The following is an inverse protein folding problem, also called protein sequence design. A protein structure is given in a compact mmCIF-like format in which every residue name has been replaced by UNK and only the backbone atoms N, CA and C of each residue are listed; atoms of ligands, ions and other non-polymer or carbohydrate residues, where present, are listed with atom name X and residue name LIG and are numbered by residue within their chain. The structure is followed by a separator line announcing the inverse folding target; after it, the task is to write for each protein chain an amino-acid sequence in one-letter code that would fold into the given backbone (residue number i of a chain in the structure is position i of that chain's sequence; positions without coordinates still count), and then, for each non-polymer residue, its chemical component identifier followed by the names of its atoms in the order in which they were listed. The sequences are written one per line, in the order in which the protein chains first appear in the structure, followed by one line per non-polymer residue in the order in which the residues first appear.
data_IF_541492883200
#
_entry.id   IF_541492883200
#
_cell.length_a   1.000
_cell.length_b   1.000
_cell.length_c   1.000
_cell.angle_alpha   90.00
_cell.angle_beta   90.00
_cell.angle_gamma   90.00
#
_symmetry.space_group_name_H-M   'P 1'
#
loop_
_entity.id
_entity.type
_entity.pdbx_description
1 polymer ?
#
# COMPACT_ATOMS: atom_id res chain seq x y z
N UNK A 1 -1.83 -33.44 11.39
CA UNK A 1 -1.34 -32.64 12.32
C UNK A 1 -1.04 -31.57 11.78
N UNK A 2 0.54 -31.10 10.71
CA UNK A 2 0.95 -29.82 10.45
C UNK A 2 0.10 -29.35 9.65
N UNK A 3 -0.90 -29.53 8.81
CA UNK A 3 -2.12 -29.35 8.27
C UNK A 3 -3.19 -27.86 8.44
N UNK A 4 -3.37 -27.53 9.83
CA UNK A 4 -3.94 -26.55 10.07
C UNK A 4 -3.69 -25.37 10.45
N UNK A 5 -1.61 -25.65 10.63
CA UNK A 5 -1.34 -24.39 10.77
C UNK A 5 0.08 -24.14 9.79
N UNK A 6 0.48 -25.20 9.26
CA UNK A 6 1.50 -24.82 8.27
C UNK A 6 1.28 -25.58 6.71
N UNK A 7 0.07 -25.34 6.14
CA UNK A 7 -0.78 -26.74 4.94
C UNK A 7 -0.10 -26.71 3.78
N UNK A 8 1.17 -25.61 3.60
CA UNK A 8 2.23 -25.62 2.21
C UNK A 8 3.18 -26.88 2.77
N UNK A 9 3.70 -26.40 4.23
CA UNK A 9 4.74 -27.61 4.51
C UNK A 9 4.58 -28.84 4.80
N UNK A 10 2.96 -29.14 5.20
CA UNK A 10 2.77 -30.62 5.11
C UNK A 10 2.60 -30.83 3.71
N UNK A 11 2.26 -30.60 2.56
CA UNK A 11 1.85 -30.35 1.36
C UNK A 11 2.52 -31.25 0.96
N UNK A 12 4.24 -30.62 1.19
CA UNK A 12 6.00 -30.83 0.90
C UNK A 12 6.06 -32.29 1.72
N UNK A 13 5.91 -31.93 2.77
CA UNK A 13 5.93 -33.20 3.72
C UNK A 13 6.05 -34.77 3.02
N UNK A 14 4.00 -34.67 3.14
CA UNK A 14 3.58 -35.62 1.71
C UNK A 14 4.08 -36.01 0.72
N UNK A 15 4.70 -35.32 -0.16
CA UNK A 15 4.71 -35.39 -1.31
C UNK A 15 6.30 -36.52 -0.82
N UNK A 16 7.30 -35.76 -0.15
CA UNK A 16 8.73 -36.55 0.21
C UNK A 16 8.13 -38.17 0.78
N UNK A 17 7.64 -38.39 1.98
CA UNK A 17 6.56 -39.60 2.34
C UNK A 17 5.93 -40.69 1.26
N UNK A 18 5.80 -39.38 -0.03
CA UNK A 18 5.08 -40.13 -1.22
C UNK A 18 3.82 -40.71 -0.55
N UNK A 19 2.68 -40.14 -0.13
CA UNK A 19 1.56 -39.72 0.62
C UNK A 19 0.44 -39.35 -0.39
N UNK A 20 -0.63 -39.80 -0.47
CA UNK A 20 -1.99 -39.44 -0.88
C UNK A 20 -2.00 -37.41 -0.46
N UNK A 21 -2.90 -37.03 -1.56
CA UNK A 21 -2.81 -35.62 -1.47
C UNK A 21 -3.64 -34.89 -0.44
N UNK A 22 -4.68 -35.70 0.07
CA UNK A 22 -5.17 -35.50 1.27
C UNK A 22 -5.18 -37.09 2.41
N UNK A 23 -4.89 -36.44 3.77
CA UNK A 23 -4.84 -37.50 4.69
C UNK A 23 -5.95 -37.23 5.76
N UNK A 24 -7.23 -37.35 6.16
CA UNK A 24 -8.25 -37.09 6.80
C UNK A 24 -7.41 -38.07 8.18
N UNK A 25 -7.77 -37.39 9.29
CA UNK A 25 -7.41 -37.48 10.73
C UNK A 25 -7.16 -39.20 11.04
N UNK A 26 -8.76 -39.90 9.99
CA UNK A 26 -8.51 -41.20 10.40
C UNK A 26 -7.53 -41.51 9.78
N UNK A 27 -6.60 -41.69 9.18
CA UNK A 27 -5.17 -42.33 8.53
C UNK A 27 -4.63 -42.08 9.33
N UNK A 28 -4.11 -41.49 10.33
CA UNK A 28 -3.50 -41.44 11.33
C UNK A 28 -3.09 -42.10 11.99
N UNK A 29 -3.92 -43.48 12.60
CA UNK A 29 -3.51 -44.19 12.94
C UNK A 29 -2.97 -45.54 12.42
N UNK A 30 -2.77 -45.81 10.97
CA UNK A 30 -1.96 -46.57 10.56
C UNK A 30 -0.82 -46.35 10.28
N UNK A 31 0.29 -47.03 10.50
CA UNK A 31 1.54 -46.75 10.24
C UNK A 31 2.01 -47.17 8.77
N UNK A 32 3.26 -46.41 8.25
CA UNK A 32 3.92 -46.68 7.08
C UNK A 32 3.81 -48.55 6.99
N UNK A 33 3.88 -48.94 6.25
CA UNK A 33 4.37 -50.53 5.73
C UNK A 33 5.52 -50.57 5.68
N UNK A 34 6.27 -51.64 5.99
CA UNK A 34 7.56 -52.06 5.88
C UNK A 34 7.54 -52.19 4.47
N UNK A 35 9.16 -51.71 3.62
CA UNK A 35 9.28 -51.65 2.32
C UNK A 35 8.84 -49.85 1.56
N UNK A 36 8.37 -49.23 2.47
CA UNK A 36 7.30 -48.06 1.80
C UNK A 36 8.74 -47.21 1.27
N UNK A 37 8.26 -46.90 -0.29
CA UNK A 37 9.73 -45.71 -1.15
C UNK A 37 9.41 -44.35 -0.61
N UNK A 38 10.23 -43.84 -0.09
CA UNK A 38 10.34 -42.36 -0.10
C UNK A 38 11.04 -41.79 -0.76
N UNK A 39 10.60 -40.64 -1.45
CA UNK A 39 11.11 -39.71 -2.56
C UNK A 39 12.73 -39.05 -1.56
N UNK A 40 13.23 -38.30 -2.34
CA UNK A 40 14.72 -37.57 -1.84
C UNK A 40 13.88 -36.36 -0.84
N UNK A 41 14.62 -36.14 0.38
CA UNK A 41 14.05 -35.34 0.99
C UNK A 41 15.03 -34.15 0.78
N UNK A 42 14.24 -32.39 0.72
CA UNK A 42 15.25 -31.64 0.89
C UNK A 42 14.53 -30.51 2.11
N UNK A 43 15.86 -29.59 2.59
CA UNK A 43 15.11 -28.65 3.68
C UNK A 43 14.30 -28.84 3.36
N UNK A 44 12.88 -28.43 4.34
CA UNK A 44 11.79 -27.96 4.71
C UNK A 44 11.63 -26.51 4.90
N UNK A 45 12.91 -26.20 5.48
CA UNK A 45 12.54 -24.92 5.97
C UNK A 45 14.43 -24.29 5.84
N UNK A 46 14.27 -23.16 5.34
CA UNK A 46 15.53 -22.56 4.94
C UNK A 46 15.44 -21.33 5.98
N UNK A 47 16.81 -21.02 6.61
CA UNK A 47 16.82 -19.77 7.65
C UNK A 47 16.94 -18.56 7.02
N UNK A 48 15.91 -17.80 7.20
CA UNK A 48 15.09 -16.89 6.73
C UNK A 48 16.67 -15.61 7.02
N UNK A 49 17.39 -15.30 6.07
CA UNK A 49 18.63 -14.22 6.43
C UNK A 49 18.03 -13.01 5.84
N UNK A 50 16.97 -12.70 6.26
CA UNK A 50 16.17 -10.66 5.61
C UNK A 50 16.34 -9.78 7.06
N UNK A 51 16.95 -8.80 6.51
CA UNK A 51 17.13 -7.71 7.05
C UNK A 51 15.56 -7.22 7.92
N UNK A 52 15.65 -6.54 8.73
CA UNK A 52 14.33 -6.37 9.54
C UNK A 52 13.48 -5.98 8.94
N UNK A 53 14.41 -4.69 8.47
CA UNK A 53 13.11 -3.67 7.38
C UNK A 53 12.48 -4.70 6.51
N UNK A 54 13.15 -5.60 5.85
CA UNK A 54 12.58 -6.09 4.93
C UNK A 54 11.30 -7.10 5.80
N UNK A 55 11.33 -7.60 6.30
CA UNK A 55 10.77 -8.79 7.31
C UNK A 55 9.34 -7.43 7.86
N UNK A 56 9.59 -6.83 8.12
CA UNK A 56 8.56 -5.87 8.54
C UNK A 56 7.73 -4.98 7.54
N UNK A 57 8.63 -4.93 6.41
CA UNK A 57 7.43 -4.66 4.82
C UNK A 57 6.90 -5.88 4.20
N UNK A 58 7.12 -7.08 4.20
CA UNK A 58 7.05 -8.06 3.90
C UNK A 58 5.33 -8.63 4.84
N UNK A 59 5.41 -8.01 6.35
CA UNK A 59 4.50 -8.66 7.32
C UNK A 59 3.22 -7.30 7.24
N UNK A 60 3.48 -6.36 6.70
CA UNK A 60 2.59 -4.80 6.33
C UNK A 60 1.84 -5.48 5.28
N UNK A 61 2.60 -6.10 4.62
CA UNK A 61 1.47 -6.14 2.91
C UNK A 61 1.18 -7.15 3.48
N UNK A 62 1.53 -8.15 3.99
CA UNK A 62 0.56 -9.59 4.11
C UNK A 62 -1.00 -9.09 5.35
N UNK A 63 -0.40 -8.29 6.09
CA UNK A 63 -1.25 -8.19 7.33
C UNK A 63 -3.09 -6.63 6.45
N UNK A 64 -2.03 -6.16 5.44
CA UNK A 64 -2.58 -5.18 4.70
C UNK A 64 -3.62 -6.02 3.39
N UNK A 65 -3.21 -6.80 2.91
CA UNK A 65 -4.32 -7.46 1.84
C UNK A 65 -5.10 -8.28 2.84
N UNK A 66 -5.11 -8.01 4.21
CA UNK A 66 -6.16 -9.20 4.49
C UNK A 66 -7.58 -8.44 5.30
N UNK A 67 -7.23 -7.19 5.62
CA UNK A 67 -8.46 -6.20 6.09
C UNK A 67 -8.94 -5.49 4.87
N UNK A 68 -10.47 -6.28 5.08
CA UNK A 68 -11.69 -5.81 4.09
C UNK A 68 -11.84 -4.55 4.78
N UNK A 69 -12.20 -3.31 4.53
CA UNK A 69 -12.59 -2.43 4.92
C UNK A 69 -13.72 -1.70 4.34
N UNK A 70 -15.16 -1.50 5.20
CA UNK A 70 -16.31 -1.27 5.03
C UNK A 70 -16.93 -0.22 4.26
N UNK A 71 -17.42 -0.04 3.23
CA UNK A 71 -17.90 1.05 2.15
C UNK A 71 -18.45 2.34 3.49
N UNK A 72 -18.39 1.90 4.99
CA UNK A 72 -18.97 3.30 5.47
C UNK A 72 -17.44 3.79 5.78
N UNK A 73 -16.54 2.99 5.96
CA UNK A 73 -15.31 3.96 6.28
C UNK A 73 -14.82 4.92 5.54
N UNK A 74 -14.39 3.81 4.17
CA UNK A 74 -14.63 4.47 3.16
C UNK A 74 -15.20 6.04 2.57
N UNK A 75 -16.26 5.74 2.77
CA UNK A 75 -17.33 7.49 3.17
C UNK A 75 -17.12 8.08 4.40
N UNK A 76 -15.99 7.98 4.90
CA UNK A 76 -15.58 9.13 6.21
C UNK A 76 -14.50 9.79 5.05
N UNK A 77 -13.75 9.55 4.03
CA UNK A 77 -12.78 10.23 3.66
C UNK A 77 -13.70 10.95 2.69
N UNK A 78 -13.29 12.45 2.49
CA UNK A 78 -13.67 13.28 1.74
C UNK A 78 -13.03 13.26 0.69
N UNK A 79 -12.62 12.57 -0.48
CA UNK A 79 -11.55 12.97 -1.62
C UNK A 79 -12.62 13.89 -2.64
N UNK A 80 -11.83 14.70 -3.20
CA UNK A 80 -11.89 15.90 -4.30
C UNK A 80 -10.98 15.59 -5.17
N UNK A 81 -11.69 16.44 -6.87
CA UNK A 81 -10.54 17.04 -7.72
C UNK A 81 -10.32 18.21 -7.55
N UNK A 82 -8.91 18.86 -6.93
CA UNK A 82 -8.11 19.91 -6.72
C UNK A 82 -7.58 20.29 -7.87
N UNK A 83 -7.23 21.82 -8.66
CA UNK A 83 -6.37 22.29 -9.30
C UNK A 83 -5.91 23.44 -8.47
N UNK A 84 -4.54 22.91 -9.04
CA UNK A 84 -3.15 23.43 -8.41
C UNK A 84 -2.97 24.68 -8.91
N UNK A 85 -3.29 25.95 -8.14
CA UNK A 85 -3.06 27.42 -8.74
C UNK A 85 -1.76 28.20 -8.27
N UNK A 86 -1.20 27.61 -7.49
CA UNK A 86 0.02 28.19 -6.91
C UNK A 86 1.32 27.14 -6.36
N UNK A 87 2.35 27.10 -6.84
CA UNK A 87 3.21 25.99 -6.52
C UNK A 87 4.70 26.96 -5.93
N UNK A 88 5.20 26.76 -5.02
CA UNK A 88 6.46 27.26 -4.67
C UNK A 88 7.38 26.21 -3.63
N UNK A 89 8.39 26.77 -3.42
CA UNK A 89 9.48 25.73 -3.22
C UNK A 89 9.46 25.83 -1.57
N UNK A 90 9.64 25.02 -0.46
CA UNK A 90 9.70 25.56 0.89
C UNK A 90 11.03 26.11 1.29
N UNK A 91 11.13 27.17 1.67
CA UNK A 91 12.79 27.70 2.09
C UNK A 91 13.19 26.90 2.98
N UNK A 92 13.97 26.26 3.20
CA UNK A 92 14.92 25.34 4.11
C UNK A 92 15.15 23.89 3.54
N UNK A 93 14.31 23.50 2.52
CA UNK A 93 14.02 22.30 2.27
C UNK A 93 14.21 21.87 0.77
N UNK A 94 14.59 21.22 0.45
CA UNK A 94 14.97 20.55 -1.17
C UNK A 94 13.99 19.55 -1.50
N UNK A 95 13.24 19.03 -0.49
CA UNK A 95 12.16 17.99 -1.55
C UNK A 95 10.99 18.26 -1.62
N UNK A 96 10.63 19.34 -0.29
CA UNK A 96 9.12 19.58 -0.34
C UNK A 96 8.66 20.94 -1.15
N UNK A 97 7.56 20.52 -1.97
CA UNK A 97 6.47 21.75 -2.41
C UNK A 97 5.40 22.44 -1.90
N UNK A 98 5.03 23.53 -1.77
CA UNK A 98 3.98 24.16 -1.06
C UNK A 98 2.86 24.41 -2.64
N UNK A 99 1.87 23.81 -2.21
CA UNK A 99 1.10 24.18 -3.38
C UNK A 99 -0.36 24.89 -2.71
N UNK A 100 -0.71 25.47 -3.62
CA UNK A 100 -2.06 26.13 -3.20
C UNK A 100 -2.97 25.46 -4.05
N UNK A 101 -4.15 24.80 -3.43
CA UNK A 101 -4.94 23.94 -4.22
C UNK A 101 -6.52 24.62 -4.29
N UNK A 102 -7.01 24.59 -5.29
CA UNK A 102 -8.60 25.06 -5.44
C UNK A 102 -9.52 24.07 -5.47
N UNK A 103 -10.44 23.85 -4.27
CA UNK A 103 -11.09 22.44 -4.22
C UNK A 103 -12.36 23.00 -4.24
N UNK A 104 -12.62 24.16 -5.21
CA UNK A 104 -13.81 24.36 -5.28
C UNK A 104 -15.15 25.17 -3.83
N UNK A 105 -14.16 25.25 -2.78
CA UNK A 105 -14.79 26.46 -2.05
C UNK A 105 -14.43 27.45 -1.83
N UNK A 106 -14.24 28.49 -1.11
CA UNK A 106 -14.50 30.21 -0.83
C UNK A 106 -13.01 30.18 -0.89
N UNK A 107 -11.87 29.50 -0.10
CA UNK A 107 -10.55 30.02 -0.25
C UNK A 107 -9.81 28.56 -0.54
N UNK A 108 -9.09 28.87 -1.43
CA UNK A 108 -7.85 27.56 -1.80
C UNK A 108 -7.73 27.09 -0.16
N UNK A 109 -6.82 26.04 -0.41
CA UNK A 109 -6.03 25.30 0.49
C UNK A 109 -4.94 24.73 0.58
N UNK A 110 -3.81 24.77 1.42
CA UNK A 110 -2.31 24.62 1.44
C UNK A 110 -2.03 23.11 1.94
N UNK A 111 -1.39 22.47 1.12
CA UNK A 111 -0.85 21.25 0.63
C UNK A 111 0.91 21.46 1.26
N UNK A 112 1.64 20.76 1.56
CA UNK A 112 2.75 20.25 1.52
C UNK A 112 3.42 19.17 0.98
N UNK A 113 4.04 19.32 0.08
CA UNK A 113 4.68 17.60 -0.55
C UNK A 113 5.72 17.29 -0.67
N UNK A 114 6.60 15.93 -0.24
CA UNK A 114 7.64 15.68 -1.04
C UNK A 114 7.86 15.33 -2.32
N UNK A 115 7.38 16.01 -2.89
CA UNK A 115 7.48 15.92 -4.72
C UNK A 115 8.88 16.68 -5.60
N UNK A 116 9.46 17.36 -4.92
CA UNK A 116 10.40 18.21 -5.28
C UNK A 116 11.43 17.37 -6.06
N UNK A 117 11.96 16.70 -6.00
CA UNK A 117 12.87 15.70 -6.75
C UNK A 117 11.89 15.18 -8.20
N UNK A 118 10.55 14.94 -7.65
CA UNK A 118 9.97 14.27 -9.26
C UNK A 118 9.06 15.58 -10.13
N UNK A 119 9.20 16.43 -9.47
CA UNK A 119 8.33 17.49 -10.56
C UNK A 119 8.81 18.79 -10.24
N UNK A 120 8.75 19.94 -11.27
CA UNK A 120 9.07 21.00 -11.30
C UNK A 120 7.77 22.12 -11.15
N UNK A 121 7.97 22.95 -9.84
CA UNK A 121 6.78 23.62 -10.06
C UNK A 121 6.16 24.33 -11.27
N UNK A 122 6.57 24.45 -12.27
CA UNK A 122 6.03 24.80 -13.57
C UNK A 122 5.06 23.87 -14.23
N UNK A 123 5.46 22.66 -13.89
CA UNK A 123 5.12 21.31 -15.04
C UNK A 123 3.53 20.74 -13.95
N UNK A 124 3.27 21.81 -12.41
CA UNK A 124 2.08 21.77 -11.88
C UNK A 124 1.05 22.01 -11.78
N UNK A 125 1.34 23.79 -11.91
CA UNK A 125 0.45 24.53 -12.61
C UNK A 125 -0.92 24.39 -13.10
N UNK A 126 -2.15 24.60 -13.06
CA UNK A 126 -3.54 24.43 -13.63
C UNK A 126 -3.34 22.45 -13.83
N UNK A 127 -2.65 22.10 -13.07
CA UNK A 127 -3.13 20.07 -13.38
C UNK A 127 -4.38 19.99 -11.97
N UNK A 128 -5.32 18.98 -12.34
CA UNK A 128 -6.05 18.60 -12.04
C UNK A 128 -5.70 17.03 -10.79
N UNK A 129 -6.14 16.99 -10.28
CA UNK A 129 -5.66 16.03 -8.60
C UNK A 129 -6.42 15.33 -7.80
N UNK A 130 -6.50 14.62 -7.41
CA UNK A 130 -6.63 13.84 -6.44
C UNK A 130 -6.55 14.45 -5.12
N UNK A 131 -7.06 14.97 -4.46
CA UNK A 131 -7.08 15.28 -2.41
C UNK A 131 -8.11 14.83 -1.45
N UNK A 132 -7.41 14.50 -1.01
CA UNK A 132 -7.92 14.21 0.94
C UNK A 132 -8.32 15.91 1.77
N UNK A 133 -9.11 16.27 1.77
CA UNK A 133 -9.83 17.67 2.60
C UNK A 133 -10.56 17.16 3.78
N UNK A 134 -10.38 16.44 4.37
CA UNK A 134 -11.00 16.35 5.62
C UNK A 134 -9.97 15.53 6.54
N UNK A 135 -8.73 15.53 6.34
CA UNK A 135 -8.02 15.14 7.38
C UNK A 135 -7.41 16.08 8.40
N UNK A 136 -6.64 15.75 9.65
CA UNK A 136 -6.40 17.02 10.47
C UNK A 136 -5.35 17.48 9.70
N UNK A 137 -5.21 18.75 10.06
CA UNK A 137 -4.13 19.65 9.44
C UNK A 137 -2.74 19.32 10.28
N UNK A 138 -1.85 18.99 9.70
CA UNK A 138 -0.27 18.63 9.93
C UNK A 138 1.00 19.69 9.67
N UNK A 139 1.81 20.36 10.40
CA UNK A 139 2.87 21.44 10.40
C UNK A 139 3.59 20.61 9.63
N UNK A 140 3.94 21.13 8.95
CA UNK A 140 5.37 20.43 7.59
C UNK A 140 6.28 21.65 7.21
N UNK A 141 7.61 21.43 8.22
CA UNK A 141 8.09 22.45 7.65
C UNK A 141 7.96 23.94 8.18
N UNK A 142 7.04 24.10 8.99
CA UNK A 142 6.57 25.09 9.49
C UNK A 142 4.96 25.52 8.96
N UNK A 143 4.94 25.39 8.10
CA UNK A 143 3.53 25.21 6.91
C UNK A 143 2.89 24.32 7.68
N UNK A 144 1.01 25.10 7.57
CA UNK A 144 0.41 24.14 7.71
C UNK A 144 -0.27 23.00 6.59
N UNK A 145 -0.52 22.01 6.09
CA UNK A 145 -0.97 21.28 4.96
C UNK A 145 -2.25 21.02 5.75
N UNK A 146 -3.42 21.94 4.91
CA UNK A 146 -4.38 21.62 5.04
C UNK A 146 -5.26 20.10 4.54
N UNK A 147 -4.99 19.78 3.62
CA UNK A 147 -5.13 18.62 2.29
C UNK A 147 -3.88 17.92 2.48
N UNK A 148 -3.99 16.93 2.20
CA UNK A 148 -3.15 15.63 0.79
C UNK A 148 -4.02 15.50 0.22
N UNK A 149 -2.04 15.24 -0.84
CA UNK A 149 -2.07 14.91 -2.10
C UNK A 149 -2.31 13.09 -2.34
N UNK A 150 -3.02 12.76 -3.30
CA UNK A 150 -3.11 11.71 -3.30
C UNK A 150 -2.09 11.40 -4.78
N UNK A 151 -1.20 10.37 -4.77
CA UNK A 151 -0.31 9.76 -5.80
C UNK A 151 0.24 8.43 -5.26
N UNK A 152 0.42 7.52 -7.06
CA UNK A 152 0.90 6.55 -6.93
C UNK A 152 2.20 6.32 -7.13
N UNK A 153 3.00 5.31 -6.48
CA UNK A 153 4.09 5.14 -6.11
C UNK A 153 4.87 3.62 -6.34
N UNK A 154 5.80 3.56 -7.30
CA UNK A 154 6.54 2.23 -7.41
C UNK A 154 8.05 2.45 -7.71
N UNK A 155 8.68 2.03 -6.60
CA UNK A 155 10.26 2.79 -6.23
C UNK A 155 10.30 4.18 -6.67
N UNK A 156 11.42 4.67 -7.32
CA UNK A 156 11.27 6.37 -7.62
C UNK A 156 10.57 6.70 -8.19
N UNK A 157 9.35 6.12 -9.28
CA UNK A 157 8.61 6.77 -9.70
C UNK A 157 7.12 7.07 -8.82
N UNK A 158 7.06 8.45 -8.70
CA UNK A 158 5.96 9.02 -8.07
C UNK A 158 5.12 9.69 -9.13
N UNK A 159 3.81 9.28 -9.47
CA UNK A 159 2.53 10.00 -10.24
C UNK A 159 1.56 10.38 -9.87
N UNK A 160 1.09 11.08 -9.83
CA UNK A 160 -0.54 11.95 -9.26
C UNK A 160 -1.55 11.36 -9.97
N UNK A 161 -2.46 11.17 -9.12
CA UNK A 161 -3.83 10.52 -9.12
C UNK A 161 -4.80 11.82 -9.51
N UNK A 162 -5.13 11.90 -10.88
CA UNK A 162 -6.11 12.61 -11.89
C UNK A 162 -7.15 12.41 -12.26
N UNK A 163 -8.13 12.82 -12.61
CA UNK A 163 -9.08 12.67 -13.26
C UNK A 163 -9.16 12.50 -14.55
N UNK A 164 -9.65 11.22 -15.85
CA UNK A 164 -9.64 11.15 -16.75
C UNK A 164 -9.43 12.40 -17.85
N UNK A 165 -11.05 13.40 -17.82
CA UNK A 165 -11.40 14.39 -18.30
C UNK A 165 -11.43 15.42 -17.28
N UNK A 166 -11.15 16.70 -17.93
CA UNK A 166 -11.59 18.06 -16.92
C UNK A 166 -12.68 18.17 -16.28
N UNK A 167 -12.93 18.40 -14.84
CA UNK A 167 -14.16 18.47 -14.37
C UNK A 167 -13.92 19.79 -13.34
N UNK A 168 -15.05 19.97 -13.11
CA UNK A 168 -15.03 21.13 -11.98
C UNK A 168 -14.10 20.43 -10.35
N UNK A 169 -13.50 21.77 -10.60
CA UNK A 169 -12.49 21.45 -8.85
C UNK A 169 -13.39 21.53 -7.62
N UNK A 170 -13.27 20.77 -6.66
CA UNK A 170 -13.63 20.37 -5.79
C UNK A 170 -15.14 19.13 -6.23
N UNK A 171 -15.43 18.85 -7.08
CA UNK A 171 -15.90 17.42 -7.68
C UNK A 171 -15.63 16.14 -6.49
N UNK A 172 -16.26 15.72 -5.95
CA UNK A 172 -16.56 14.60 -5.12
C UNK A 172 -16.41 13.53 -6.07
N UNK A 173 -14.99 12.72 -5.57
CA UNK A 173 -14.46 11.34 -5.66
C UNK A 173 -15.55 10.08 -4.76
N UNK A 174 -15.63 9.18 -5.47
CA UNK A 174 -16.91 8.21 -4.97
C UNK A 174 -16.18 6.46 -5.48
#
# INVERSE_FOLDING_TARGET
MLEPFIPFTAKRIRKYLNLPAKLPWEDAVEPLKEGHKIKAAKPIFEKINLSEEKLQEMLEEVRSSMQKVSFKEFSKIDLRVGKIINVERVPGSKNLLKLTIDIGAANPKTAVAGIAKYYKPEELLNRQIAVVVNLEPRKIFGIESEVMILAAQHGDNVVFIQPEKPIAPGSKIR
#
